data_IF_659156030976
#
_entry.id   IF_659156030976
#
_cell.length_a   1.000
_cell.length_b   1.000
_cell.length_c   1.000
_cell.angle_alpha   90.00
_cell.angle_beta   90.00
_cell.angle_gamma   90.00
#
_symmetry.space_group_name_H-M   'P 1'
#
loop_
_entity.id
_entity.type
_entity.pdbx_description
1 polymer ?
#
# COMPACT_ATOMS: atom_id res chain seq x y z
N UNK A 1 -12.68 -26.72 17.53
CA UNK A 1 -12.28 -26.04 16.90
C UNK A 1 -11.75 -25.33 17.18
N UNK A 2 -11.70 -25.34 17.56
CA UNK A 2 -11.10 -24.88 17.34
C UNK A 2 -11.07 -24.49 17.48
N UNK A 3 -11.03 -23.37 17.27
CA UNK A 3 -10.55 -22.74 17.12
C UNK A 3 -9.86 -21.85 17.81
N UNK A 4 -9.86 -22.14 19.00
CA UNK A 4 -9.17 -21.81 19.29
C UNK A 4 -8.57 -20.56 18.60
N UNK A 5 -7.77 -20.66 18.61
CA UNK A 5 -6.89 -20.23 17.46
C UNK A 5 -7.26 -19.55 16.91
N UNK A 6 -8.26 -19.50 17.26
CA UNK A 6 -8.89 -18.38 16.29
C UNK A 6 -9.00 -17.14 17.45
N UNK A 7 -9.25 -17.43 18.20
CA UNK A 7 -9.31 -16.22 18.95
C UNK A 7 -8.64 -14.79 18.30
N UNK A 8 -7.27 -14.65 18.13
CA UNK A 8 -6.67 -13.98 17.54
C UNK A 8 -7.36 -13.89 16.12
N UNK A 9 -7.24 -14.80 15.49
CA UNK A 9 -7.60 -14.18 14.14
C UNK A 9 -9.20 -14.10 13.67
N UNK A 10 -9.61 -13.97 15.14
CA UNK A 10 -11.31 -13.47 15.01
C UNK A 10 -11.24 -12.01 14.28
N UNK A 11 -10.01 -11.32 14.63
CA UNK A 11 -10.35 -9.94 14.96
C UNK A 11 -9.36 -9.70 13.28
N UNK A 12 -9.27 -10.58 12.79
CA UNK A 12 -8.48 -10.18 11.87
C UNK A 12 -9.19 -10.86 10.20
N UNK A 13 -9.29 -10.08 9.33
CA UNK A 13 -9.83 -10.93 7.76
C UNK A 13 -9.23 -10.25 6.86
N UNK A 14 -9.04 -11.21 6.03
CA UNK A 14 -8.74 -10.38 4.43
C UNK A 14 -9.39 -9.91 3.59
N UNK A 15 -8.97 -8.57 3.43
CA UNK A 15 -9.81 -7.48 2.55
C UNK A 15 -9.74 -7.68 1.27
N UNK A 16 -8.34 -7.80 0.67
CA UNK A 16 -8.19 -8.02 -0.71
C UNK A 16 -6.92 -9.33 -0.46
N UNK A 17 -6.69 -9.48 -1.74
CA UNK A 17 -5.79 -10.84 -1.93
C UNK A 17 -5.52 -10.45 -3.56
N UNK A 18 -4.03 -10.43 -3.69
CA UNK A 18 -3.60 -10.06 -5.34
C UNK A 18 -2.86 -10.99 -5.16
N UNK A 19 -2.50 -11.18 -6.56
CA UNK A 19 -1.60 -11.88 -7.06
C UNK A 19 -0.36 -11.75 -6.54
N UNK A 20 1.38 -12.46 -6.67
CA UNK A 20 2.10 -12.76 -5.99
C UNK A 20 2.73 -12.66 -4.24
N UNK A 21 1.45 -13.49 -3.67
CA UNK A 21 0.75 -13.10 -2.34
C UNK A 21 1.09 -12.23 -1.76
N UNK A 22 0.46 -11.05 -2.29
CA UNK A 22 -0.02 -9.62 -1.96
C UNK A 22 -1.04 -9.75 -1.16
N UNK A 23 -1.69 -9.47 0.15
CA UNK A 23 -2.39 -8.91 1.04
C UNK A 23 -2.94 -7.95 1.99
N UNK A 24 -4.25 -7.37 1.93
CA UNK A 24 -4.16 -6.47 2.88
C UNK A 24 -5.39 -6.82 3.67
N UNK A 25 -5.09 -6.93 4.78
CA UNK A 25 -5.93 -7.83 6.10
C UNK A 25 -6.29 -6.15 7.55
N UNK A 26 -7.43 -6.29 7.13
CA UNK A 26 -7.66 -5.78 8.59
C UNK A 26 -8.27 -6.41 9.92
N UNK A 27 -7.79 -5.32 11.00
CA UNK A 27 -7.93 -5.72 11.79
C UNK A 27 -8.36 -4.79 12.85
N UNK A 28 -9.04 -5.11 14.02
CA UNK A 28 -9.64 -4.04 15.04
C UNK A 28 -9.08 -4.34 16.33
N UNK A 29 -8.20 -3.64 16.63
CA UNK A 29 -7.38 -3.74 18.08
C UNK A 29 -8.55 -3.21 19.07
N UNK A 30 -8.82 -3.51 20.40
CA UNK A 30 -9.72 -2.87 21.03
C UNK A 30 -10.20 -1.74 21.13
N UNK A 31 -8.93 -0.46 21.01
CA UNK A 31 -9.28 0.64 21.56
C UNK A 31 -9.02 1.47 20.25
N UNK A 32 -8.56 1.90 19.44
CA UNK A 32 -7.75 2.16 18.27
C UNK A 32 -8.71 2.27 16.94
N UNK A 33 -9.94 1.11 16.43
CA UNK A 33 -10.72 1.11 15.25
C UNK A 33 -9.71 0.37 14.43
N UNK A 34 -10.37 0.05 13.02
CA UNK A 34 -9.66 -0.74 12.49
C UNK A 34 -8.50 -0.47 11.99
N UNK A 35 -7.45 -1.35 11.46
CA UNK A 35 -5.89 -1.10 10.87
C UNK A 35 -6.25 -1.91 9.99
N UNK A 36 -4.92 -1.52 8.71
CA UNK A 36 -5.40 -2.20 7.62
C UNK A 36 -4.02 -2.67 7.19
N UNK A 37 -3.22 -3.96 7.41
CA UNK A 37 -1.84 -4.57 7.43
C UNK A 37 -1.37 -4.72 5.78
N UNK A 38 -0.54 -4.30 5.25
CA UNK A 38 -0.23 -4.55 4.17
C UNK A 38 0.62 -5.90 4.25
N UNK A 39 0.77 -7.18 3.51
CA UNK A 39 1.38 -7.64 3.90
C UNK A 39 1.97 -7.94 1.94
N UNK A 40 3.08 -8.71 2.11
CA UNK A 40 4.09 -9.01 0.90
C UNK A 40 4.70 -9.84 1.59
N UNK A 41 5.64 -10.90 0.41
CA UNK A 41 6.71 -12.06 0.81
C UNK A 41 7.96 -10.90 1.00
N UNK A 42 8.37 -11.17 1.65
CA UNK A 42 9.91 -10.31 2.42
C UNK A 42 9.58 -8.92 3.00
N UNK A 43 8.09 -8.71 2.78
CA UNK A 43 8.48 -6.78 3.08
C UNK A 43 8.61 -6.62 4.61
N UNK A 44 8.80 -5.68 5.11
CA UNK A 44 8.00 -5.41 6.29
C UNK A 44 6.88 -4.60 6.52
N UNK A 45 6.39 -5.53 8.28
CA UNK A 45 5.13 -5.27 8.07
C UNK A 45 4.45 -3.39 8.24
N UNK A 46 3.85 -3.73 7.61
CA UNK A 46 3.29 -1.48 7.42
C UNK A 46 1.60 -2.14 7.19
N UNK A 47 0.68 -0.84 8.61
CA UNK A 47 -0.31 -1.07 8.63
C UNK A 47 -0.93 0.51 8.48
N UNK A 48 -1.82 0.37 8.17
CA UNK A 48 -2.64 2.21 7.95
C UNK A 48 -3.94 2.25 8.31
N UNK A 49 -4.46 3.41 8.96
CA UNK A 49 -5.96 3.54 9.40
C UNK A 49 -6.81 3.76 8.53
N UNK A 50 -6.90 3.57 7.19
CA UNK A 50 -7.54 4.17 6.21
C UNK A 50 -7.12 2.60 4.91
N UNK A 51 -8.49 1.95 4.61
CA UNK A 51 -8.38 1.04 3.35
C UNK A 51 -8.01 1.46 1.89
N UNK A 52 -8.66 2.72 2.36
CA UNK A 52 -8.14 3.44 0.73
C UNK A 52 -6.45 3.61 0.54
N UNK A 53 -5.98 4.44 1.33
CA UNK A 53 -4.41 4.41 2.01
C UNK A 53 -3.78 2.94 1.41
N UNK A 54 -3.87 2.14 2.64
CA UNK A 54 -3.67 0.72 2.09
C UNK A 54 -3.96 0.38 0.82
N UNK A 55 -4.72 -0.05 0.18
CA UNK A 55 -5.16 0.23 -1.14
C UNK A 55 -3.50 0.95 -2.21
N UNK A 56 -3.72 1.77 -1.78
CA UNK A 56 -2.86 3.11 -2.33
C UNK A 56 -1.49 2.55 -2.37
N UNK A 57 -0.75 2.28 -1.66
CA UNK A 57 0.28 1.49 -0.97
C UNK A 57 0.17 0.40 -1.74
N UNK A 58 -0.51 -0.80 -1.58
CA UNK A 58 -0.35 -2.24 -2.62
C UNK A 58 -0.03 -1.28 -4.19
N UNK A 59 -0.80 -0.14 -4.55
CA UNK A 59 -0.74 0.04 -5.93
C UNK A 59 0.93 0.36 -6.03
N UNK A 60 1.22 1.38 -5.13
CA UNK A 60 2.54 1.69 -5.92
C UNK A 60 4.12 0.30 -5.56
N UNK A 61 3.23 -0.45 -4.54
CA UNK A 61 4.09 -1.73 -4.43
C UNK A 61 4.63 -2.31 -5.75
N UNK A 62 3.24 -2.41 -6.52
CA UNK A 62 3.15 -3.45 -8.22
C UNK A 62 4.00 -2.81 -9.22
N UNK A 63 3.43 -1.12 -8.91
CA UNK A 63 3.82 -0.46 -10.09
C UNK A 63 5.41 -0.14 -10.65
N UNK A 64 6.14 -0.52 -9.45
CA UNK A 64 7.40 -0.64 -9.16
C UNK A 64 7.92 -1.85 -9.19
N UNK A 65 6.97 -2.70 -9.35
CA UNK A 65 7.45 -4.35 -9.27
C UNK A 65 8.04 -4.83 -7.94
N UNK A 66 7.83 -3.95 -7.04
CA UNK A 66 7.72 -4.41 -5.54
C UNK A 66 9.52 -3.79 -5.10
N UNK A 67 9.18 -3.46 -3.84
CA UNK A 67 9.88 -2.86 -3.00
C UNK A 67 10.40 -3.48 -1.10
N UNK A 68 11.16 -3.51 -0.51
CA UNK A 68 11.27 -3.85 0.72
C UNK A 68 11.45 -2.30 1.31
N UNK A 69 10.00 -2.02 2.26
CA UNK A 69 9.94 -1.20 3.38
C UNK A 69 11.01 -1.30 4.38
N UNK A 70 12.05 -0.44 4.51
CA UNK A 70 12.77 -0.49 5.58
C UNK A 70 12.49 -0.43 7.06
N UNK A 71 11.15 -0.12 6.99
CA UNK A 71 11.16 0.18 8.44
C UNK A 71 12.17 0.95 9.30
N UNK A 72 12.42 1.62 9.39
CA UNK A 72 13.80 2.27 9.92
C UNK A 72 12.74 3.40 10.53
N UNK A 73 11.59 4.19 10.92
CA UNK A 73 11.03 5.02 11.64
C UNK A 73 11.57 6.43 10.73
N UNK A 74 12.17 6.62 9.55
CA UNK A 74 13.29 7.60 9.07
C UNK A 74 12.69 8.43 8.02
N UNK A 75 11.66 7.95 7.30
CA UNK A 75 10.24 8.10 6.04
C UNK A 75 11.62 8.12 5.04
N UNK A 76 12.64 7.20 5.35
CA UNK A 76 13.50 7.46 4.04
C UNK A 76 12.36 6.53 2.71
N UNK A 77 12.37 6.53 2.04
CA UNK A 77 11.54 6.74 0.69
C UNK A 77 12.64 5.53 -0.03
N UNK A 78 11.62 4.40 -0.11
CA UNK A 78 12.43 3.14 -1.25
C UNK A 78 13.43 3.51 -2.48
N UNK A 79 14.26 3.30 -2.59
CA UNK A 79 14.72 3.44 -3.85
C UNK A 79 14.18 3.19 -5.32
N UNK A 80 13.28 2.19 -4.98
CA UNK A 80 12.30 1.97 -6.39
C UNK A 80 11.84 2.95 -6.71
N UNK A 81 10.85 3.00 -5.57
CA UNK A 81 10.28 4.54 -5.50
C UNK A 81 10.55 5.84 -6.42
N UNK A 82 12.18 6.13 -5.71
CA UNK A 82 12.36 7.45 -6.03
C UNK A 82 12.66 7.43 -7.75
N UNK A 83 13.18 6.03 -7.88
CA UNK A 83 13.64 5.89 -9.65
C UNK A 83 12.17 5.82 -10.37
N UNK A 84 11.34 5.61 -9.59
CA UNK A 84 9.91 5.43 -10.71
C UNK A 84 9.02 6.43 -11.48
N UNK A 85 9.79 7.76 -10.67
CA UNK A 85 9.29 9.07 -11.26
C UNK A 85 8.39 9.32 -10.47
N UNK A 86 7.92 10.87 -10.87
CA UNK A 86 7.35 12.18 -9.62
C UNK A 86 5.91 11.26 -9.72
N UNK A 87 5.25 11.01 -10.76
CA UNK A 87 3.55 10.36 -9.99
C UNK A 87 3.58 9.20 -9.01
N UNK A 88 4.36 8.41 -9.38
CA UNK A 88 5.30 7.41 -8.45
C UNK A 88 5.34 7.36 -7.08
N UNK A 89 6.42 8.92 -7.06
CA UNK A 89 6.75 9.17 -5.69
C UNK A 89 5.56 9.79 -5.22
N UNK A 90 4.43 10.71 -5.56
CA UNK A 90 3.86 10.94 -5.38
C UNK A 90 2.68 10.93 -4.50
N UNK A 91 2.58 9.42 -5.07
CA UNK A 91 1.47 8.12 -4.48
C UNK A 91 2.09 7.56 -3.28
N UNK A 92 3.04 7.21 -2.97
CA UNK A 92 3.95 6.53 -2.09
C UNK A 92 4.18 7.68 -1.19
N UNK A 93 4.31 8.76 -1.14
CA UNK A 93 4.32 9.96 0.17
C UNK A 93 2.80 10.09 0.45
N UNK A 94 1.77 10.21 -0.60
CA UNK A 94 0.48 10.24 0.10
C UNK A 94 -0.29 9.27 1.17
N UNK A 95 0.47 8.12 0.88
CA UNK A 95 0.69 6.70 1.83
C UNK A 95 1.09 6.86 3.30
N UNK A 96 1.93 8.04 3.01
CA UNK A 96 3.06 8.03 4.64
C UNK A 96 2.42 8.91 5.60
N UNK A 97 1.97 8.51 6.96
CA UNK A 97 1.16 9.03 8.23
C UNK A 97 1.67 10.32 8.27
N UNK A 98 2.66 11.33 7.86
CA UNK A 98 2.51 12.53 7.84
C UNK A 98 2.50 13.64 6.85
N UNK A 99 1.85 12.91 5.72
CA UNK A 99 1.53 13.64 4.57
C UNK A 99 0.16 13.25 4.61
N UNK A 100 -0.31 14.02 3.70
CA UNK A 100 -1.79 13.53 2.89
C UNK A 100 -1.37 14.51 1.30
N UNK A 101 -2.49 14.26 0.73
CA UNK A 101 -2.94 15.13 -0.92
C UNK A 101 -1.90 16.16 -0.55
N UNK A 102 -3.08 17.16 0.00
CA UNK A 102 -2.60 18.38 0.14
C UNK A 102 -1.46 19.07 0.40
N UNK A 103 -0.58 17.77 1.49
CA UNK A 103 0.75 18.01 1.32
C UNK A 103 1.52 17.52 0.30
N UNK A 104 1.62 16.42 -0.38
CA UNK A 104 1.92 16.17 -1.46
C UNK A 104 1.87 17.61 -2.55
N UNK A 105 0.89 17.80 -2.89
CA UNK A 105 0.31 18.93 -3.80
C UNK A 105 1.25 20.56 -3.38
N UNK A 106 1.47 20.65 -2.10
CA UNK A 106 2.23 21.70 -1.64
C UNK A 106 3.95 21.44 -1.91
N UNK A 107 4.17 20.55 -1.59
CA UNK A 107 5.75 19.99 -1.87
C UNK A 107 5.92 20.14 -3.34
N UNK A 108 5.00 19.78 -4.08
CA UNK A 108 5.11 19.98 -5.66
C UNK A 108 5.28 21.05 -6.02
N UNK A 109 4.51 21.89 -5.61
CA UNK A 109 4.01 23.18 -6.01
C UNK A 109 2.79 23.05 -7.01
N UNK A 110 1.84 21.92 -6.99
CA UNK A 110 0.46 21.79 -7.75
C UNK A 110 -0.55 21.85 -6.67
N UNK A 111 -1.82 20.98 -7.62
CA UNK A 111 -3.18 21.03 -6.82
C UNK A 111 -3.25 19.58 -6.48
N UNK A 112 -4.42 19.60 -5.36
CA UNK A 112 -4.47 18.11 -4.71
C UNK A 112 -5.22 17.47 -6.48
N UNK A 113 -6.00 18.24 -7.15
CA UNK A 113 -6.23 17.29 -8.46
C UNK A 113 -5.16 16.79 -9.23
N UNK A 114 -4.74 17.13 -9.13
CA UNK A 114 -3.11 16.82 -9.66
C UNK A 114 -2.41 15.48 -9.07
N UNK A 115 -2.40 15.83 -7.71
CA UNK A 115 -1.70 14.42 -6.88
C UNK A 115 -2.73 13.24 -7.40
N UNK A 116 -4.03 13.60 -7.04
CA UNK A 116 -5.20 12.56 -7.59
C UNK A 116 -4.48 11.70 -8.88
N UNK A 117 -4.90 12.61 -9.82
CA UNK A 117 -4.12 12.30 -10.59
C UNK A 117 -3.42 11.23 -10.89
N UNK A 118 -2.18 11.63 -10.61
CA UNK A 118 -1.07 10.79 -10.57
C UNK A 118 -1.38 9.45 -9.37
N UNK A 119 -2.05 9.47 -8.56
CA UNK A 119 -2.41 8.38 -8.20
C UNK A 119 -3.25 7.12 -9.24
N UNK A 120 -4.05 7.83 -9.40
CA UNK A 120 -4.67 7.52 -10.78
C UNK A 120 -3.62 6.63 -11.63
N UNK A 121 -2.46 7.19 -11.78
CA UNK A 121 -2.08 6.78 -13.03
C UNK A 121 -1.07 5.95 -12.43
N UNK A 122 -0.67 5.72 -11.08
CA UNK A 122 -0.45 4.68 -10.36
C UNK A 122 -0.97 3.56 -10.48
N UNK A 123 -2.22 3.66 -10.33
CA UNK A 123 -3.61 2.54 -9.98
C UNK A 123 -4.01 2.14 -11.24
N UNK A 124 -3.78 2.37 -12.58
CA UNK A 124 -3.85 1.92 -13.48
C UNK A 124 -2.77 0.62 -14.18
N UNK A 125 -1.25 1.65 -13.78
CA UNK A 125 -0.65 0.60 -14.46
C UNK A 125 -0.23 -0.54 -13.04
N UNK A 126 -0.63 -0.44 -12.12
CA UNK A 126 -0.46 -1.75 -10.85
C UNK A 126 -1.46 -2.73 -11.64
N UNK A 127 -3.11 -1.69 -11.93
CA UNK A 127 -3.90 -3.19 -12.18
C UNK A 127 -3.66 -3.78 -13.92
N UNK A 128 -2.61 -3.16 -13.89
CA UNK A 128 -1.96 -3.75 -15.45
C UNK A 128 -0.53 -5.09 -15.40
N UNK A 129 -0.23 -4.42 -14.29
CA UNK A 129 1.19 -5.24 -13.96
C UNK A 129 0.11 -6.73 -13.16
N UNK A 130 -0.39 -6.75 -12.54
CA UNK A 130 -1.51 -7.37 -11.50
C UNK A 130 -2.54 -8.44 -12.51
N UNK A 131 -2.44 -7.83 -13.66
CA UNK A 131 -3.39 -8.37 -14.51
C UNK A 131 -2.26 -9.54 -15.82
N UNK A 132 -0.89 -8.76 -15.93
CA UNK A 132 0.28 -9.24 -16.32
C UNK A 132 0.37 -11.01 -15.65
N UNK A 133 0.41 -10.45 -14.67
CA UNK A 133 1.16 -12.06 -13.74
C UNK A 133 -0.29 -13.05 -13.68
N UNK A 134 -1.27 -12.53 -13.58
CA UNK A 134 -2.21 -13.29 -13.46
C UNK A 134 -2.36 -13.94 -14.79
N UNK A 135 -2.09 -13.57 -15.90
CA UNK A 135 -2.43 -14.11 -17.34
C UNK A 135 -1.33 -15.25 -17.19
N UNK A 136 -0.09 -14.72 -16.42
CA UNK A 136 1.21 -16.00 -16.55
C UNK A 136 1.10 -16.93 -15.28
N UNK A 137 0.11 -17.23 -14.96
CA UNK A 137 0.32 -17.82 -13.32
C UNK A 137 0.74 -17.71 -12.34
N UNK A 138 1.18 -16.67 -12.36
CA UNK A 138 1.89 -16.08 -11.05
C UNK A 138 1.45 -15.50 -10.23
N UNK A 139 0.96 -16.23 -9.01
CA UNK A 139 -0.07 -15.88 -8.07
C UNK A 139 0.76 -15.92 -7.09
#
# INVERSE_FOLDING_TARGET
MSQSTSTTDADESVVDTYVLGVRIIESEPADDGPRYRFEAPDHTEIAFDDLETARLYADVYFDVNGFVEEGTGERGVPPEVVQAGKDTLAAYLVTCAWADVNWVASFYGTTPDDIERYCSWVRDRADEIRAQAEEHGLE
#
